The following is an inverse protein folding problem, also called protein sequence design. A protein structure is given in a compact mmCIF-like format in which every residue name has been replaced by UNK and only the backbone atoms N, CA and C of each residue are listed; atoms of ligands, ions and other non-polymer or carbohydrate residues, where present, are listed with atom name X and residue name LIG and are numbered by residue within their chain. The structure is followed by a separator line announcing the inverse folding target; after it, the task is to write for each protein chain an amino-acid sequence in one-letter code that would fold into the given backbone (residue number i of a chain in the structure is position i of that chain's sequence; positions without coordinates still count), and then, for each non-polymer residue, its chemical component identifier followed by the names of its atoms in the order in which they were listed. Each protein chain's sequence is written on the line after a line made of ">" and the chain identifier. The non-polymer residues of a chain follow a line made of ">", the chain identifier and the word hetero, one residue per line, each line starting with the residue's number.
data_IF_839043739519
#
_entry.id   IF_839043739519
#
_cell.length_a   1.000
_cell.length_b   1.000
_cell.length_c   1.000
_cell.angle_alpha   90.00
_cell.angle_beta   90.00
_cell.angle_gamma   90.00
#
_symmetry.space_group_name_H-M   'P 1'
#
loop_
_entity.id
_entity.type
_entity.pdbx_description
1 polymer ?
#
# COMPACT_ATOMS: atom_id res chain seq x y z
N UNK A 1 -26.31 -11.91 2.31
CA UNK A 1 -25.31 -11.41 2.68
C UNK A 1 -24.76 -10.48 1.00
N UNK A 2 -25.09 -9.07 1.32
CA UNK A 2 -24.63 -8.10 -0.31
C UNK A 2 -22.81 -8.67 -0.24
N UNK A 3 -22.30 -9.26 -1.21
CA UNK A 3 -20.76 -8.96 -1.07
C UNK A 3 -20.44 -7.97 -1.91
N UNK A 4 -20.05 -6.78 -0.45
CA UNK A 4 -19.45 -6.02 -0.88
C UNK A 4 -18.23 -6.15 -2.07
N UNK A 5 -17.88 -5.66 -2.91
CA UNK A 5 -16.80 -5.65 -3.60
C UNK A 5 -15.92 -4.75 -3.13
N UNK A 6 -15.15 -5.79 -2.92
CA UNK A 6 -13.31 -4.87 -2.16
C UNK A 6 -13.53 -3.93 -3.42
N UNK A 7 -13.69 -2.79 -3.65
CA UNK A 7 -12.35 -1.69 -4.39
C UNK A 7 -11.66 -1.65 -4.03
N UNK A 8 -10.20 -2.54 -4.66
CA UNK A 8 -8.62 -2.20 -4.12
C UNK A 8 -8.06 -0.77 -4.39
N UNK A 9 -7.99 -0.18 -3.78
CA UNK A 9 -7.66 0.98 -4.11
C UNK A 9 -6.74 1.52 -5.62
N UNK A 10 -6.80 2.10 -6.28
CA UNK A 10 -6.34 2.67 -7.39
C UNK A 10 -5.33 3.26 -7.56
N UNK A 11 -4.06 2.97 -6.73
CA UNK A 11 -2.98 4.07 -6.21
C UNK A 11 -1.42 3.53 -6.73
N UNK A 12 -0.71 3.97 -7.36
CA UNK A 12 0.65 4.14 -7.66
C UNK A 12 1.34 3.54 -5.87
N UNK A 13 2.25 2.31 -6.02
CA UNK A 13 3.08 2.01 -4.93
C UNK A 13 3.57 3.46 -4.03
N UNK A 14 4.15 4.22 -4.41
CA UNK A 14 4.94 5.91 -4.21
C UNK A 14 3.68 6.20 -3.13
N UNK A 15 2.03 6.56 -3.85
CA UNK A 15 1.57 7.46 -3.06
C UNK A 15 0.99 6.41 -1.76
N UNK A 16 0.90 5.07 -2.08
CA UNK A 16 0.58 4.40 -0.72
C UNK A 16 1.52 4.38 0.26
N UNK A 17 3.18 4.23 -0.18
CA UNK A 17 4.39 4.59 1.03
C UNK A 17 3.70 5.56 2.01
N UNK A 18 3.34 7.40 0.81
CA UNK A 18 3.17 8.01 0.98
C UNK A 18 2.02 8.50 2.90
N UNK A 19 1.11 7.84 1.69
CA UNK A 19 0.21 7.69 3.24
C UNK A 19 0.14 7.19 4.78
N UNK A 20 1.06 5.70 4.20
CA UNK A 20 1.47 5.07 5.45
C UNK A 20 2.47 6.08 6.50
N UNK A 21 3.68 6.80 5.53
CA UNK A 21 4.46 8.07 6.52
C UNK A 21 3.37 8.86 6.90
N UNK A 22 2.45 9.56 6.42
CA UNK A 22 1.58 10.53 7.17
C UNK A 22 0.81 10.24 8.14
N UNK A 23 0.09 9.04 8.23
CA UNK A 23 -0.08 8.11 9.45
C UNK A 23 0.79 7.72 10.29
N UNK A 24 2.08 7.74 10.29
CA UNK A 24 3.05 7.98 11.53
C UNK A 24 3.40 9.16 11.68
N UNK A 25 3.35 9.74 11.23
CA UNK A 25 4.04 10.95 10.84
C UNK A 25 3.95 11.12 12.76
N UNK A 26 4.98 12.47 13.65
CA UNK A 26 4.42 12.45 14.43
C UNK A 26 3.58 13.27 15.02
N UNK A 27 3.07 12.44 15.95
CA UNK A 27 1.17 13.07 17.07
C UNK A 27 0.62 11.93 16.11
N UNK A 28 1.01 10.89 15.47
CA UNK A 28 -0.04 9.61 15.39
C UNK A 28 -0.66 9.21 16.04
N UNK A 29 -1.87 8.88 16.42
CA UNK A 29 -2.53 8.47 17.63
C UNK A 29 -2.37 6.99 17.33
N UNK A 30 -2.43 5.96 18.15
CA UNK A 30 -2.31 4.40 18.21
C UNK A 30 -3.19 3.91 17.27
N UNK A 31 -4.56 4.73 17.02
CA UNK A 31 -4.98 4.16 16.38
C UNK A 31 -4.87 4.24 14.76
N UNK A 32 -4.18 5.25 14.43
CA UNK A 32 -3.53 5.12 13.45
C UNK A 32 -2.96 4.07 12.45
N UNK A 33 -1.89 3.42 13.35
CA UNK A 33 -0.95 2.65 13.37
C UNK A 33 -1.59 0.99 12.55
N UNK A 34 -2.97 1.01 12.77
CA UNK A 34 -3.29 -0.63 11.48
C UNK A 34 -3.18 0.04 10.06
N UNK A 35 -4.07 1.23 9.94
CA UNK A 35 -4.02 1.49 8.60
C UNK A 35 -3.07 2.25 7.94
N UNK A 36 -1.94 2.50 8.89
CA UNK A 36 -0.55 3.13 8.20
C UNK A 36 0.14 1.84 7.59
N UNK A 37 -0.05 0.34 8.54
CA UNK A 37 0.18 -0.52 8.00
C UNK A 37 -0.24 -1.23 7.05
N UNK A 38 -1.68 -1.24 6.62
CA UNK A 38 -2.34 -1.89 5.81
C UNK A 38 -2.06 -0.79 4.44
N UNK A 39 -1.58 0.21 4.61
CA UNK A 39 -0.89 1.21 3.35
C UNK A 39 0.54 1.29 2.98
N UNK A 40 1.16 0.73 3.58
CA UNK A 40 2.63 -0.13 4.15
C UNK A 40 2.84 -1.63 3.43
N UNK A 41 2.25 -2.41 3.31
CA UNK A 41 1.67 -3.51 3.07
C UNK A 41 1.21 -3.63 1.23
N UNK A 42 0.36 -2.24 0.89
CA UNK A 42 0.00 -2.33 -0.51
C UNK A 42 1.15 -1.78 -1.19
N UNK A 43 2.26 -0.94 -0.59
CA UNK A 43 3.04 -0.37 -1.17
C UNK A 43 4.29 -1.23 -1.64
N UNK A 44 4.53 -2.51 -0.44
CA UNK A 44 5.09 -3.00 -0.57
C UNK A 44 5.02 -4.49 -1.96
N UNK A 45 3.85 -4.57 -1.57
CA UNK A 45 3.27 -5.26 -3.01
C UNK A 45 3.37 -4.61 -4.25
N UNK A 46 2.70 -3.99 -4.32
CA UNK A 46 3.10 -3.19 -5.62
C UNK A 46 4.25 -2.65 -6.04
N UNK A 47 5.31 -2.65 -5.41
CA UNK A 47 7.01 -2.73 -5.69
C UNK A 47 7.29 -4.17 -5.96
N UNK A 48 7.32 -5.05 -5.28
CA UNK A 48 7.70 -6.33 -5.91
C UNK A 48 6.49 -6.75 -6.70
N UNK A 49 5.64 -6.73 -7.17
CA UNK A 49 4.84 -6.49 -8.62
C UNK A 49 5.60 -6.03 -9.89
N UNK A 50 6.25 -4.90 -9.76
CA UNK A 50 6.69 -4.28 -10.82
C UNK A 50 8.18 -4.79 -11.08
N UNK A 51 8.85 -5.16 -9.72
CA UNK A 51 10.07 -5.47 -9.50
C UNK A 51 10.01 -7.10 -10.56
N UNK A 52 8.80 -7.73 -10.48
CA UNK A 52 8.65 -8.56 -11.14
C UNK A 52 8.26 -8.99 -12.30
N UNK A 53 7.46 -8.26 -12.93
CA UNK A 53 7.35 -7.78 -14.07
C UNK A 53 8.70 -7.05 -14.64
N UNK A 54 9.81 -6.25 -14.55
CA UNK A 54 10.49 -5.80 -15.14
C UNK A 54 11.88 -7.48 -15.32
N UNK A 55 11.68 -7.90 -13.90
CA UNK A 55 12.34 -9.17 -14.24
C UNK A 55 12.17 -10.11 -15.28
N UNK A 56 10.98 -10.01 -15.48
CA UNK A 56 10.16 -11.14 -16.48
C UNK A 56 10.79 -10.09 -18.21
N UNK A 57 10.41 -9.32 -18.22
CA UNK A 57 11.05 -8.39 -19.64
C UNK A 57 12.42 -8.35 -19.33
N UNK A 58 13.08 -8.77 -18.71
CA UNK A 58 14.91 -8.80 -19.19
C UNK A 58 15.21 -10.10 -19.34
N UNK A 59 14.37 -11.16 -19.70
CA UNK A 59 14.78 -12.82 -19.80
C UNK A 59 13.98 -12.72 -21.08
#
# INVERSE_FOLDING_TARGET
>A
MAEREWQLPQCEPQECRSRAEELLAVGATVEAVPRAVAWALLAVAGELHEIRRQSQRKR
#
